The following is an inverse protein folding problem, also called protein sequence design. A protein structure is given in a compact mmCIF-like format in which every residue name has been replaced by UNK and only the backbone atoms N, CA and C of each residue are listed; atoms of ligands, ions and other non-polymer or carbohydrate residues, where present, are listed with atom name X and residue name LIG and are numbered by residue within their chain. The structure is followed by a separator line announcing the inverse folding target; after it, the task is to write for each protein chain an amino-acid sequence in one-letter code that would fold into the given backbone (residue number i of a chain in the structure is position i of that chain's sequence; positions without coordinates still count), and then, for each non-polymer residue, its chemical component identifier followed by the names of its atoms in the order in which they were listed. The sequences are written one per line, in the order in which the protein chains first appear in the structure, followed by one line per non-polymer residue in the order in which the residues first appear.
data_IF_033736717235
#
_entry.id   IF_033736717235
#
_cell.length_a   1.000
_cell.length_b   1.000
_cell.length_c   1.000
_cell.angle_alpha   90.00
_cell.angle_beta   90.00
_cell.angle_gamma   90.00
#
_symmetry.space_group_name_H-M   'P 1'
#
loop_
_entity.id
_entity.type
_entity.pdbx_description
1 polymer ?
#
# COMPACT_ATOMS: atom_id res chain seq x y z
N UNK A 1 36.25 -12.56 -25.07
CA UNK A 1 37.77 -12.87 -23.97
C UNK A 1 38.01 -13.58 -22.54
N UNK A 2 38.88 -13.95 -22.41
CA UNK A 2 39.48 -14.62 -20.93
C UNK A 2 38.60 -14.43 -19.54
N UNK A 3 38.63 -13.23 -19.89
CA UNK A 3 37.92 -12.16 -18.67
C UNK A 3 36.47 -12.09 -18.91
N UNK A 4 35.62 -12.41 -20.10
CA UNK A 4 34.52 -11.80 -19.58
C UNK A 4 33.77 -13.23 -19.55
N UNK A 5 34.29 -14.52 -19.87
CA UNK A 5 34.09 -15.59 -19.37
C UNK A 5 34.55 -16.36 -18.08
N UNK A 6 35.18 -15.65 -17.26
CA UNK A 6 35.63 -15.62 -15.96
C UNK A 6 34.32 -14.63 -15.41
N UNK A 7 34.06 -13.57 -15.60
CA UNK A 7 33.19 -12.76 -14.94
C UNK A 7 31.58 -13.00 -15.22
N UNK A 8 31.38 -14.03 -16.41
CA UNK A 8 30.02 -14.41 -16.58
C UNK A 8 29.53 -15.64 -15.57
N UNK A 9 30.96 -16.24 -15.20
CA UNK A 9 31.55 -17.97 -14.44
C UNK A 9 30.64 -17.48 -12.96
N UNK A 10 31.46 -16.36 -12.71
CA UNK A 10 31.62 -15.65 -10.75
C UNK A 10 30.20 -15.57 -11.09
N UNK A 11 29.25 -14.67 -11.82
CA UNK A 11 28.13 -14.25 -11.44
C UNK A 11 27.08 -15.37 -11.59
N UNK A 12 27.14 -16.47 -12.33
CA UNK A 12 26.12 -17.16 -12.21
C UNK A 12 26.52 -18.71 -10.99
N UNK A 13 27.47 -18.83 -10.47
CA UNK A 13 28.52 -19.25 -9.60
C UNK A 13 27.36 -18.76 -8.43
N UNK A 14 27.88 -17.06 -8.04
CA UNK A 14 27.28 -16.65 -7.01
C UNK A 14 25.61 -16.77 -6.83
N UNK A 15 25.04 -16.58 -7.66
CA UNK A 15 23.72 -16.74 -8.20
C UNK A 15 22.92 -17.91 -7.98
N UNK A 16 24.10 -18.54 -8.06
CA UNK A 16 23.68 -20.66 -7.81
C UNK A 16 24.04 -20.60 -6.42
N UNK A 17 25.03 -20.21 -6.18
CA UNK A 17 24.93 -20.03 -4.37
C UNK A 17 23.83 -19.52 -3.63
N UNK A 18 23.47 -18.58 -3.69
CA UNK A 18 22.45 -17.85 -3.20
C UNK A 18 21.43 -18.29 -3.06
N UNK A 19 20.52 -18.83 -4.59
CA UNK A 19 19.48 -20.02 -4.59
C UNK A 19 19.85 -21.05 -3.91
N UNK A 20 20.62 -21.59 -4.31
CA UNK A 20 20.72 -22.84 -2.96
C UNK A 20 20.91 -22.42 -1.68
N UNK A 21 21.39 -21.44 -0.95
CA UNK A 21 21.09 -20.61 0.07
C UNK A 21 19.75 -20.60 0.53
N UNK A 22 18.82 -19.81 -0.07
CA UNK A 22 17.68 -20.00 0.07
C UNK A 22 16.75 -21.07 -0.40
N UNK A 23 16.42 -22.00 -0.75
CA UNK A 23 15.99 -23.15 -1.12
C UNK A 23 16.54 -23.80 0.12
N UNK A 24 17.61 -23.93 0.64
CA UNK A 24 18.02 -24.37 2.63
C UNK A 24 16.99 -23.76 3.26
N UNK A 25 16.86 -22.36 3.16
CA UNK A 25 15.92 -21.60 4.54
C UNK A 25 14.84 -21.92 4.17
N UNK A 26 14.53 -21.98 3.11
CA UNK A 26 12.64 -22.56 2.61
C UNK A 26 12.88 -23.74 3.00
N UNK A 27 13.36 -24.49 2.92
CA UNK A 27 13.31 -26.27 3.68
C UNK A 27 13.67 -25.95 5.46
N UNK A 28 14.18 -25.17 5.97
CA UNK A 28 14.20 -25.17 6.89
C UNK A 28 12.91 -24.23 7.97
N UNK A 29 12.41 -23.27 7.15
CA UNK A 29 11.26 -22.41 7.54
C UNK A 29 10.12 -23.55 7.59
N UNK A 30 10.08 -24.29 6.64
CA UNK A 30 9.16 -25.13 6.16
C UNK A 30 9.20 -26.84 7.20
N UNK A 31 10.27 -27.10 7.65
CA UNK A 31 10.39 -27.79 8.46
C UNK A 31 9.82 -27.77 10.27
N UNK A 32 10.38 -26.05 10.47
CA UNK A 32 9.57 -25.46 12.07
C UNK A 32 8.24 -25.38 11.83
N UNK A 33 7.78 -25.14 10.48
CA UNK A 33 6.32 -24.95 10.55
C UNK A 33 5.39 -26.02 10.47
N UNK A 34 6.12 -27.42 11.03
CA UNK A 34 5.54 -28.80 10.67
C UNK A 34 4.34 -28.76 11.94
N UNK A 35 3.71 -27.78 12.14
CA UNK A 35 2.47 -28.12 12.54
C UNK A 35 1.07 -27.03 12.20
N UNK A 36 0.11 -27.06 12.01
CA UNK A 36 -0.83 -26.38 12.12
C UNK A 36 -0.74 -25.07 13.09
N UNK A 37 -0.48 -23.91 12.24
CA UNK A 37 -0.20 -22.58 12.32
C UNK A 37 -1.36 -22.21 13.07
N UNK A 38 -1.84 -21.95 14.21
CA UNK A 38 -2.72 -21.28 14.61
C UNK A 38 -3.16 -19.65 13.64
N UNK A 39 -4.25 -19.64 13.61
CA UNK A 39 -4.84 -18.57 13.12
C UNK A 39 -4.04 -16.90 13.75
N UNK A 40 -4.02 -17.25 15.12
CA UNK A 40 -3.41 -15.87 15.74
C UNK A 40 -1.92 -15.43 15.01
N UNK A 41 -1.15 -16.60 14.74
CA UNK A 41 0.53 -17.17 15.16
C UNK A 41 0.49 -16.33 13.37
N UNK A 42 -0.52 -16.68 12.33
CA UNK A 42 -0.56 -16.90 11.17
C UNK A 42 -0.70 -15.03 10.55
N UNK A 43 -1.77 -14.84 11.51
CA UNK A 43 -2.42 -13.22 11.25
C UNK A 43 -1.09 -12.11 12.17
N UNK A 44 -0.61 -12.75 13.02
CA UNK A 44 0.92 -11.82 13.96
C UNK A 44 2.53 -11.62 12.49
N UNK A 45 2.66 -13.03 12.12
CA UNK A 45 3.53 -13.30 11.24
C UNK A 45 3.07 -12.35 9.61
N UNK A 46 2.08 -12.40 9.10
CA UNK A 46 1.15 -11.34 7.87
C UNK A 46 1.25 -9.82 8.60
N UNK A 47 1.05 -9.30 9.95
CA UNK A 47 0.87 -8.07 10.48
C UNK A 47 2.69 -7.69 10.10
N UNK A 48 3.61 -9.20 10.92
CA UNK A 48 5.03 -8.41 10.72
C UNK A 48 5.66 -8.17 9.47
N UNK A 49 5.14 -8.64 8.09
CA UNK A 49 5.71 -8.69 7.10
C UNK A 49 5.20 -7.23 6.47
N UNK A 50 3.82 -7.25 6.62
CA UNK A 50 3.19 -5.72 6.47
C UNK A 50 4.04 -4.62 6.84
N UNK A 51 4.37 -4.73 8.34
CA UNK A 51 5.21 -3.80 8.77
C UNK A 51 6.27 -3.43 8.55
N UNK A 52 6.90 -4.72 8.38
CA UNK A 52 8.68 -4.38 7.55
C UNK A 52 8.60 -3.84 6.37
N UNK A 53 7.44 -4.70 5.19
CA UNK A 53 7.18 -3.86 3.83
C UNK A 53 7.26 -2.34 3.95
N UNK A 54 6.36 -1.80 4.62
CA UNK A 54 5.90 -0.37 5.32
C UNK A 54 7.36 0.31 5.02
N UNK A 55 8.08 -0.27 6.00
CA UNK A 55 9.47 0.61 5.95
C UNK A 55 10.45 1.13 4.77
N UNK A 56 9.86 -0.55 4.21
CA UNK A 56 10.66 -0.08 2.76
C UNK A 56 9.47 0.68 1.42
N UNK A 57 8.81 0.93 1.91
CA UNK A 57 8.14 1.70 1.02
C UNK A 57 8.68 3.44 1.00
N UNK A 58 9.21 3.76 1.96
CA UNK A 58 10.31 5.12 1.79
C UNK A 58 11.44 4.80 1.95
N UNK A 59 12.11 3.89 1.01
CA UNK A 59 13.74 3.73 0.56
C UNK A 59 14.10 4.55 -0.72
N UNK A 60 15.14 5.32 -0.23
CA UNK A 60 16.07 6.58 -1.18
C UNK A 60 15.97 6.05 -2.52
N UNK A 61 15.86 4.55 -2.37
CA UNK A 61 16.33 3.85 -4.43
C UNK A 61 14.71 3.42 -4.85
N UNK A 62 14.42 4.35 -5.94
CA UNK A 62 13.40 4.12 -6.96
C UNK A 62 12.61 2.97 -7.08
N UNK A 63 13.29 2.12 -7.60
CA UNK A 63 12.85 0.79 -7.50
C UNK A 63 12.65 0.00 -6.52
N UNK A 64 13.44 0.11 -5.33
CA UNK A 64 13.10 -0.43 -3.72
C UNK A 64 11.53 -0.23 -3.84
N UNK A 65 11.37 1.18 -3.44
CA UNK A 65 10.47 2.01 -2.77
C UNK A 65 8.81 1.36 -3.37
N UNK A 66 9.49 1.86 -4.86
CA UNK A 66 8.08 1.31 -5.82
C UNK A 66 7.47 -0.30 -5.98
N UNK A 67 8.86 -0.99 -5.86
CA UNK A 67 8.56 -2.40 -5.50
C UNK A 67 7.70 -2.73 -4.41
N UNK A 68 8.44 -2.31 -3.25
CA UNK A 68 7.16 -2.68 -1.93
C UNK A 68 6.42 -2.01 -1.83
N UNK A 69 6.02 -1.13 -2.17
CA UNK A 69 4.69 -0.04 -2.57
C UNK A 69 3.46 -0.92 -3.34
N UNK A 70 4.18 -1.69 -4.40
CA UNK A 70 3.24 -2.24 -4.91
C UNK A 70 2.99 -3.74 -4.47
N UNK A 71 3.68 -4.26 -4.20
CA UNK A 71 3.56 -5.43 -3.25
C UNK A 71 2.83 -5.63 -2.00
N UNK A 72 3.03 -4.46 -1.05
CA UNK A 72 1.98 -4.21 0.03
C UNK A 72 0.54 -3.77 -0.82
N UNK A 73 0.19 -3.25 -1.66
CA UNK A 73 -0.65 -2.51 -2.11
C UNK A 73 -1.70 -4.22 -2.67
N UNK A 74 -0.46 -4.91 -3.48
CA UNK A 74 -1.84 -6.35 -3.87
C UNK A 74 -2.12 -6.94 -2.94
N UNK A 75 -0.80 -6.94 -1.37
CA UNK A 75 -0.88 -7.94 -0.31
C UNK A 75 -2.41 -7.86 0.23
N UNK A 76 -2.49 -6.32 0.54
CA UNK A 76 -3.63 -5.85 1.37
C UNK A 76 -5.14 -5.94 0.42
N UNK A 77 -5.03 -6.22 -1.04
CA UNK A 77 -6.22 -6.23 -2.19
C UNK A 77 -6.37 -7.62 -1.75
N UNK A 78 -5.66 -8.50 -1.66
CA UNK A 78 -5.61 -10.10 -1.51
C UNK A 78 -6.38 -10.39 0.02
N UNK A 79 -6.00 -9.93 0.98
CA UNK A 79 -6.06 -10.53 2.17
C UNK A 79 -6.33 -9.45 3.12
N UNK A 80 -6.87 -8.61 2.75
CA UNK A 80 -7.18 -7.35 3.21
C UNK A 80 -8.71 -7.53 4.50
N UNK A 81 -9.62 -8.51 3.74
CA UNK A 81 -10.75 -8.76 4.53
C UNK A 81 -10.96 -9.78 5.66
N UNK A 82 -9.36 -10.42 5.54
CA UNK A 82 -8.84 -11.05 7.75
C UNK A 82 -7.71 -10.31 7.98
N UNK A 83 -7.61 -8.86 8.12
CA UNK A 83 -6.82 -7.81 8.84
C UNK A 83 -7.36 -7.44 10.22
N UNK A 84 -6.68 -7.30 10.90
CA UNK A 84 -7.22 -7.47 12.49
C UNK A 84 -7.11 -5.03 12.17
N UNK A 85 -8.01 -4.56 12.67
CA UNK A 85 -8.55 -3.02 13.23
C UNK A 85 -6.77 -2.45 13.24
N UNK A 86 -5.83 -2.78 14.27
CA UNK A 86 -4.82 -2.29 14.92
C UNK A 86 -4.10 -2.51 13.31
N UNK A 87 -4.14 -3.39 12.83
CA UNK A 87 -3.21 -3.87 10.93
C UNK A 87 -3.46 -2.74 10.07
N UNK A 88 -4.98 -2.42 10.03
CA UNK A 88 -5.32 -1.43 8.86
C UNK A 88 -4.99 -0.07 9.36
N UNK A 89 -4.83 0.30 10.93
CA UNK A 89 -4.76 1.38 11.25
C UNK A 89 -3.47 1.41 10.83
N UNK A 90 -2.32 0.62 11.15
CA UNK A 90 -0.55 0.58 10.96
C UNK A 90 -0.60 0.91 9.68
N UNK A 91 -1.19 0.30 8.62
CA UNK A 91 -0.51 0.60 7.18
C UNK A 91 -1.16 1.86 6.48
N UNK A 92 -1.99 1.98 6.62
CA UNK A 92 -3.03 3.22 6.19
C UNK A 92 -2.05 4.61 7.32
N UNK A 93 -1.78 4.98 8.07
CA UNK A 93 -1.17 5.86 8.94
C UNK A 93 0.08 6.02 8.29
N UNK A 94 1.05 4.63 8.48
CA UNK A 94 2.07 4.87 8.19
C UNK A 94 2.11 5.07 6.49
N UNK A 95 1.87 4.01 5.45
CA UNK A 95 1.83 5.02 3.81
C UNK A 95 1.44 6.63 4.16
N UNK A 96 0.38 6.99 4.40
CA UNK A 96 -0.01 8.37 4.57
C UNK A 96 0.62 8.92 5.01
N UNK A 97 1.52 9.00 6.40
CA UNK A 97 2.68 9.86 7.02
C UNK A 97 3.95 9.61 6.19
N UNK A 98 4.36 8.77 5.90
CA UNK A 98 5.23 8.37 5.15
C UNK A 98 5.63 9.62 3.83
N UNK A 99 4.34 9.00 3.56
CA UNK A 99 4.59 10.26 1.78
C UNK A 99 4.14 11.60 1.89
N UNK A 100 3.30 11.77 2.69
CA UNK A 100 3.32 13.28 3.18
C UNK A 100 4.43 13.97 3.31
N UNK A 101 5.48 13.48 3.96
CA UNK A 101 6.96 14.27 4.43
C UNK A 101 7.88 13.87 3.08
N UNK A 102 7.78 13.82 2.48
CA UNK A 102 8.64 12.84 1.33
C UNK A 102 8.50 14.35 0.20
N UNK A 103 8.71 15.86 0.00
CA UNK A 103 8.30 16.58 -1.08
C UNK A 103 9.82 17.08 -1.90
N UNK A 104 10.88 15.92 -1.91
CA UNK A 104 12.13 16.41 -2.91
C UNK A 104 12.23 15.93 -4.12
N UNK A 105 11.71 16.31 -5.17
CA UNK A 105 12.02 16.16 -6.30
C UNK A 105 11.17 15.17 -7.64
N UNK A 106 11.18 15.36 -8.59
CA UNK A 106 10.37 14.13 -9.42
C UNK A 106 10.39 13.05 -9.83
N UNK A 107 11.55 13.01 -8.26
CA UNK A 107 12.09 11.21 -8.49
C UNK A 107 10.89 10.34 -7.83
N UNK A 108 9.74 11.09 -7.41
CA UNK A 108 8.79 10.88 -6.17
C UNK A 108 7.59 10.54 -6.95
N UNK A 109 7.43 11.35 -8.34
CA UNK A 109 6.25 11.50 -9.14
C UNK A 109 5.61 9.49 -9.30
N UNK A 110 6.42 8.91 -10.00
CA UNK A 110 5.96 7.52 -9.94
C UNK A 110 5.66 6.80 -8.80
N UNK A 111 6.30 7.28 -7.79
CA UNK A 111 5.60 6.82 -6.13
C UNK A 111 4.51 7.04 -5.72
N UNK A 112 4.43 8.89 -5.62
CA UNK A 112 3.12 9.80 -5.80
C UNK A 112 1.86 8.60 -6.35
N UNK A 113 1.94 8.36 -7.66
CA UNK A 113 0.76 7.92 -9.00
C UNK A 113 0.61 6.61 -7.98
N UNK A 114 1.64 5.96 -7.51
CA UNK A 114 1.54 4.62 -7.03
C UNK A 114 0.56 4.06 -6.05
N UNK A 115 1.25 5.65 -5.17
CA UNK A 115 0.37 5.67 -3.54
C UNK A 115 -0.85 6.08 -3.56
N UNK A 116 -1.34 6.88 -4.48
CA UNK A 116 -2.64 7.81 -4.39
C UNK A 116 -3.70 6.94 -5.21
N UNK A 117 -3.00 6.23 -6.47
CA UNK A 117 -4.16 5.29 -6.68
C UNK A 117 -4.12 4.08 -5.96
N UNK A 118 -3.30 3.27 -5.67
CA UNK A 118 -3.36 2.02 -4.03
C UNK A 118 -4.39 1.99 -3.12
N UNK A 119 -3.74 3.76 -2.62
CA UNK A 119 -4.86 4.24 -1.74
C UNK A 119 -6.30 4.40 -1.77
N UNK A 120 -6.67 4.58 -2.77
CA UNK A 120 -7.69 4.99 -3.43
C UNK A 120 -8.67 3.50 -3.74
N UNK A 121 -7.60 2.96 -4.41
CA UNK A 121 -8.60 1.25 -4.20
C UNK A 121 -8.66 0.47 -3.04
N UNK A 122 -7.58 0.61 -1.91
CA UNK A 122 -7.86 -0.02 -0.79
C UNK A 122 -9.38 0.63 -0.09
N UNK A 123 -9.16 1.92 0.03
CA UNK A 123 -10.21 3.01 0.26
C UNK A 123 -11.78 2.48 -0.26
N UNK A 124 -12.04 2.23 -1.68
CA UNK A 124 -12.72 1.51 -2.03
C UNK A 124 -13.48 0.38 -1.67
N UNK A 125 -12.66 -0.60 -1.73
CA UNK A 125 -12.88 -1.62 -1.72
C UNK A 125 -13.09 -2.12 0.06
N UNK A 126 -12.07 -1.56 0.79
CA UNK A 126 -12.43 -1.95 2.10
C UNK A 126 -13.12 -0.76 2.81
N UNK A 127 -13.74 0.37 2.40
CA UNK A 127 -15.01 1.14 2.86
C UNK A 127 -15.84 0.35 4.23
N UNK A 128 -15.95 -0.88 3.73
CA UNK A 128 -16.96 -1.52 4.64
C UNK A 128 -16.55 -1.50 6.16
N UNK A 129 -15.55 -2.30 6.17
CA UNK A 129 -14.31 -2.66 7.45
C UNK A 129 -13.79 -0.93 7.72
N UNK A 130 -13.33 -0.25 7.05
CA UNK A 130 -12.06 1.18 7.19
C UNK A 130 -13.26 2.05 7.86
N UNK A 131 -14.51 1.90 7.58
CA UNK A 131 -15.81 3.17 8.60
C UNK A 131 -15.65 2.84 9.89
N UNK A 132 -15.81 1.81 10.58
CA UNK A 132 -15.42 1.59 11.50
C UNK A 132 -14.38 1.81 12.91
N UNK A 133 -13.68 1.91 11.67
CA UNK A 133 -11.93 2.26 12.58
C UNK A 133 -12.15 3.64 12.96
N UNK A 134 -11.96 3.96 14.52
CA UNK A 134 -11.78 5.33 15.49
C UNK A 134 -11.49 6.24 14.68
N UNK A 135 -10.45 6.20 13.85
CA UNK A 135 -9.59 7.47 13.48
C UNK A 135 -9.54 7.26 11.69
N UNK A 136 -10.70 6.76 11.39
CA UNK A 136 -10.92 6.78 9.94
C UNK A 136 -11.03 8.14 9.17
N UNK A 137 -12.29 8.76 9.98
CA UNK A 137 -12.11 10.28 10.20
C UNK A 137 -11.27 11.11 9.39
N UNK A 138 -10.01 11.05 10.39
CA UNK A 138 -8.96 12.09 10.16
C UNK A 138 -7.82 11.34 9.23
N UNK A 139 -7.76 9.95 8.96
CA UNK A 139 -7.27 9.37 7.73
C UNK A 139 -7.71 9.68 6.17
N UNK A 140 -9.43 9.60 6.34
CA UNK A 140 -10.16 10.40 4.94
C UNK A 140 -9.43 11.80 4.73
N UNK A 141 -9.40 12.72 5.77
CA UNK A 141 -9.37 14.32 5.75
C UNK A 141 -7.91 14.38 5.60
N UNK A 142 -6.75 13.31 5.93
CA UNK A 142 -6.09 13.69 5.56
C UNK A 142 -4.94 13.02 3.97
N UNK A 143 -6.02 12.23 3.58
CA UNK A 143 -6.42 11.88 2.07
C UNK A 143 -6.82 12.68 0.93
N UNK A 144 -7.77 13.28 1.47
CA UNK A 144 -8.31 14.24 0.59
C UNK A 144 -7.45 15.46 0.56
N UNK A 145 -6.47 15.93 1.41
CA UNK A 145 -5.86 17.05 1.82
C UNK A 145 -4.87 16.46 0.66
N UNK A 146 -3.70 15.77 0.75
CA UNK A 146 -2.95 14.94 -0.21
C UNK A 146 -3.48 15.12 -1.52
N UNK A 147 -4.73 14.70 -1.86
CA UNK A 147 -5.22 14.84 -3.13
C UNK A 147 -5.46 16.23 -3.59
N UNK A 148 -5.97 16.99 -2.95
CA UNK A 148 -6.07 18.33 -3.35
C UNK A 148 -4.19 19.31 -3.64
N UNK A 149 -3.24 18.64 -2.61
CA UNK A 149 -2.10 19.59 -2.74
C UNK A 149 -1.35 18.73 -4.36
N UNK A 150 -1.57 17.61 -4.38
CA UNK A 150 -1.44 16.48 -5.38
C UNK A 150 -1.91 17.08 -6.68
N UNK A 151 -3.30 17.44 -6.98
CA UNK A 151 -3.84 18.56 -8.32
C UNK A 151 -3.10 19.81 -8.53
N UNK A 152 -3.44 20.67 -6.98
CA UNK A 152 -2.67 21.87 -7.16
C UNK A 152 -1.22 22.26 -7.35
N UNK A 153 -0.30 21.37 -7.12
CA UNK A 153 0.88 21.75 -6.68
C UNK A 153 2.14 20.77 -7.29
N UNK A 154 1.54 19.69 -7.52
CA UNK A 154 2.66 18.80 -8.40
C UNK A 154 2.28 18.35 -10.12
N UNK A 155 3.19 17.47 -10.33
CA UNK A 155 3.26 17.28 -11.80
C UNK A 155 2.11 16.54 -12.46
N UNK A 156 1.99 16.98 -14.01
CA UNK A 156 0.64 16.54 -14.64
C UNK A 156 0.35 15.24 -14.40
N UNK A 157 1.06 13.76 -14.27
CA UNK A 157 1.21 13.10 -14.48
C UNK A 157 0.25 12.64 -13.13
N UNK A 158 1.08 13.17 -11.64
CA UNK A 158 0.58 12.97 -10.38
C UNK A 158 -0.60 13.74 -10.01
N UNK A 159 -0.63 14.83 -10.87
CA UNK A 159 -2.54 15.54 -10.85
C UNK A 159 -3.24 14.95 -11.26
N UNK A 160 -3.29 14.19 -12.73
CA UNK A 160 -3.94 13.19 -13.15
C UNK A 160 -4.51 12.12 -12.32
N UNK A 161 -3.67 11.50 -11.49
CA UNK A 161 -3.37 10.44 -11.03
C UNK A 161 -4.32 10.89 -9.61
N UNK A 162 -4.15 12.36 -8.89
CA UNK A 162 -4.91 12.43 -8.09
C UNK A 162 -6.68 12.70 -8.52
N UNK A 163 -6.95 13.20 -9.39
CA UNK A 163 -8.08 13.39 -10.13
C UNK A 163 -8.65 12.11 -10.49
N UNK A 164 -8.17 11.26 -10.68
CA UNK A 164 -8.40 9.20 -10.98
C UNK A 164 -8.74 8.89 -9.39
N UNK A 165 -7.75 9.61 -8.68
CA UNK A 165 -8.23 8.86 -7.26
C UNK A 165 -9.38 9.45 -6.34
N UNK A 166 -9.37 10.44 -6.49
CA UNK A 166 -11.02 11.41 -6.19
C UNK A 166 -12.20 10.62 -6.34
N UNK A 167 -11.58 10.67 -7.97
CA UNK A 167 -13.16 9.84 -8.91
C UNK A 167 -13.54 8.43 -8.19
N UNK A 168 -12.05 7.48 -8.07
CA UNK A 168 -12.12 6.25 -7.58
C UNK A 168 -12.76 6.23 -6.47
N UNK A 169 -12.42 6.84 -5.11
CA UNK A 169 -12.94 7.06 -3.65
C UNK A 169 -14.54 7.42 -3.48
N UNK A 170 -15.27 7.99 -4.48
CA UNK A 170 -16.40 8.74 -4.53
C UNK A 170 -17.57 7.88 -5.56
N UNK A 171 -16.58 6.85 -6.04
CA UNK A 171 -17.35 5.73 -6.62
C UNK A 171 -17.95 4.67 -6.20
N UNK A 172 -19.00 4.29 -5.37
CA UNK A 172 -19.29 3.14 -4.54
C UNK A 172 -19.37 1.94 -5.57
N UNK A 173 -19.47 0.62 -5.38
CA UNK A 173 -20.22 -0.51 -5.96
C UNK A 173 -21.43 -0.36 -5.60
N UNK A 174 -22.75 -0.57 -6.15
CA UNK A 174 -23.86 -0.41 -5.63
C UNK A 174 -24.21 -2.32 -5.71
N UNK A 175 -23.35 -2.75 -4.31
CA UNK A 175 -23.56 -4.00 -3.62
C UNK A 175 -24.16 -4.05 -2.31
N UNK A 176 -25.21 -5.44 -1.89
CA UNK A 176 -25.55 -5.47 -0.53
C UNK A 176 -25.03 -5.07 0.35
N UNK A 177 -23.12 -5.07 0.61
CA UNK A 177 -22.34 -4.64 1.74
C UNK A 177 -22.12 -3.46 1.57
N UNK A 178 -21.61 -2.47 0.36
CA UNK A 178 -22.25 -1.23 0.74
C UNK A 178 -23.66 -0.53 1.09
N UNK A 179 -23.94 -1.35 0.60
CA UNK A 179 -26.00 -0.51 0.93
C UNK A 179 -26.00 -0.67 2.20
N UNK A 180 -25.81 -1.57 3.22
CA UNK A 180 -25.52 -1.26 4.45
C UNK A 180 -24.72 -0.47 5.43
N UNK A 181 -24.01 0.41 4.75
CA UNK A 181 -23.00 0.96 5.49
C UNK A 181 -24.31 2.19 5.75
N UNK A 182 -23.79 3.11 7.35
CA UNK A 182 -24.20 3.98 7.78
C UNK A 182 -24.33 4.96 7.23
N UNK A 183 -25.72 5.39 6.75
CA UNK A 183 -26.04 6.57 5.30
C UNK A 183 -25.33 7.37 6.10
N UNK A 184 -25.26 8.65 6.91
CA UNK A 184 -24.88 9.59 7.45
C UNK A 184 -23.46 9.79 8.44
N UNK A 185 -22.47 8.61 7.85
CA UNK A 185 -21.31 8.58 8.21
C UNK A 185 -20.91 8.57 6.39
N UNK A 186 -21.09 8.07 5.60
CA UNK A 186 -21.22 7.75 3.73
C UNK A 186 -21.10 9.09 3.59
N UNK A 187 -22.89 9.66 4.38
CA UNK A 187 -22.68 11.11 3.69
C UNK A 187 -21.97 12.30 4.14
N UNK A 188 -21.54 12.26 5.03
CA UNK A 188 -20.04 13.24 5.71
C UNK A 188 -19.26 12.87 4.69
N UNK A 189 -18.85 11.91 4.44
CA UNK A 189 -17.14 11.41 3.76
C UNK A 189 -17.59 12.07 1.86
N UNK A 190 -18.26 11.85 1.90
CA UNK A 190 -18.72 12.20 0.13
C UNK A 190 -19.11 13.50 0.42
N UNK A 191 -19.81 14.32 1.42
CA UNK A 191 -19.69 16.20 1.14
C UNK A 191 -18.24 16.33 1.67
N UNK A 192 -17.39 15.52 2.18
CA UNK A 192 -15.79 15.87 2.54
C UNK A 192 -15.34 15.96 1.51
N UNK A 193 -15.19 14.91 0.25
CA UNK A 193 -14.92 15.06 -1.15
C UNK A 193 -14.93 15.68 -1.90
N UNK A 194 -16.49 15.79 -1.58
CA UNK A 194 -16.94 17.12 -2.49
C UNK A 194 -16.74 18.22 -2.60
N UNK A 195 -15.95 19.09 -1.18
CA UNK A 195 -15.66 20.35 -0.99
C UNK A 195 -14.04 20.09 -1.09
N UNK A 196 -13.60 18.86 -1.46
CA UNK A 196 -12.16 18.84 -1.86
C UNK A 196 -12.28 19.17 -3.17
N UNK A 197 -12.59 18.47 -3.96
CA UNK A 197 -13.31 18.54 -5.51
C UNK A 197 -13.20 20.31 -6.08
N UNK A 198 -14.12 20.73 -5.54
CA UNK A 198 -14.41 22.37 -5.59
C UNK A 198 -13.40 23.22 -5.29
N UNK A 199 -12.46 22.64 -4.44
CA UNK A 199 -11.17 23.51 -4.19
C UNK A 199 -10.05 23.07 -5.34
N UNK A 200 -10.18 22.61 -5.70
CA UNK A 200 -9.22 22.04 -7.71
C UNK A 200 -9.69 22.47 -8.56
#
# INVERSE_FOLDING_TARGET
TKRSELEKNFGTNYEKSEIIKDMIIEQEIERDIQGELSPRTMNALWMLILLQLSKICSDVRRQVRNGANQTLFRTIDMNGAGLESQTWHTCIWKIMVHHSRNTVDKQWDETKVLVLTGMSGIIKNFLPFLINLEDFKQAWELFLLHLQESCLYSSLEVAFAAIKSLNTIIQFPEDEIHSNLPKKSISLLFKNAWITWERI
#
